data_IF_018488221243
#
_entry.id   IF_018488221243
#
_cell.length_a   1.000
_cell.length_b   1.000
_cell.length_c   1.000
_cell.angle_alpha   90.00
_cell.angle_beta   90.00
_cell.angle_gamma   90.00
#
_symmetry.space_group_name_H-M   'P 1'
#
loop_
_entity.id
_entity.type
_entity.pdbx_description
1 polymer ?
#
# COMPACT_ATOMS: atom_id res chain seq x y z
N UNK A 1 -3.26 -1.26 -6.83
CA UNK A 1 -3.62 -0.74 -8.24
C UNK A 1 -4.99 -1.33 -8.62
N UNK A 2 -5.46 -1.23 -9.58
CA UNK A 2 -6.63 -2.44 -9.90
C UNK A 2 -5.71 -2.60 -11.71
N UNK A 3 -6.41 -3.75 -12.72
CA UNK A 3 -6.82 -4.35 -13.48
C UNK A 3 -8.41 -3.87 -13.55
N UNK A 4 -8.87 -3.02 -14.48
CA UNK A 4 -10.28 -2.51 -14.22
C UNK A 4 -11.33 -3.63 -15.26
N UNK A 5 -10.31 -4.47 -16.27
CA UNK A 5 -11.22 -5.29 -17.29
C UNK A 5 -11.62 -6.62 -16.18
N UNK A 6 -10.35 -6.77 -15.94
CA UNK A 6 -10.40 -8.24 -14.73
C UNK A 6 -11.54 -7.89 -13.38
N UNK A 7 -11.18 -6.59 -13.12
CA UNK A 7 -12.65 -6.26 -12.15
C UNK A 7 -13.96 -6.23 -12.31
N UNK A 8 -14.10 -5.85 -13.88
CA UNK A 8 -15.22 -5.36 -14.11
C UNK A 8 -16.34 -6.80 -14.35
N UNK A 9 -15.55 -7.96 -14.86
CA UNK A 9 -16.19 -9.12 -15.27
C UNK A 9 -16.12 -10.19 -14.00
N UNK A 10 -15.00 -10.24 -13.24
CA UNK A 10 -14.59 -11.54 -12.14
C UNK A 10 -14.84 -11.18 -11.04
N UNK A 11 -14.34 -9.52 -10.52
CA UNK A 11 -14.79 -9.37 -9.13
C UNK A 11 -16.55 -8.67 -9.16
N UNK A 12 -16.84 -8.02 -10.31
CA UNK A 12 -18.08 -7.85 -10.07
C UNK A 12 -19.31 -9.01 -9.79
N UNK A 13 -19.23 -9.95 -10.84
CA UNK A 13 -19.72 -10.98 -10.84
C UNK A 13 -20.23 -12.53 -9.45
N UNK A 14 -18.56 -12.16 -8.87
CA UNK A 14 -18.38 -12.89 -7.89
C UNK A 14 -19.08 -12.11 -6.56
N UNK A 15 -18.91 -10.15 -6.41
CA UNK A 15 -19.40 -10.20 -5.48
C UNK A 15 -21.01 -9.36 -5.32
N UNK A 16 -21.39 -9.59 -6.38
CA UNK A 16 -23.19 -9.65 -6.98
C UNK A 16 -23.92 -10.83 -6.82
N UNK A 17 -23.25 -12.29 -7.21
CA UNK A 17 -24.40 -13.49 -7.08
C UNK A 17 -23.29 -14.47 -6.00
N UNK A 18 -22.30 -14.65 -5.65
CA UNK A 18 -21.49 -15.70 -5.45
C UNK A 18 -21.97 -15.46 -3.51
N UNK A 19 -22.36 -16.61 -3.32
CA UNK A 19 -22.27 -17.04 -2.13
C UNK A 19 -21.08 -17.73 -1.37
N UNK A 20 -20.06 -17.54 -0.76
CA UNK A 20 -18.94 -17.65 -0.35
C UNK A 20 -19.41 -18.61 0.86
N UNK A 21 -18.20 -18.82 1.96
CA UNK A 21 -18.39 -19.92 2.81
C UNK A 21 -20.12 -19.39 3.82
N UNK A 22 -20.24 -18.35 4.17
CA UNK A 22 -21.34 -18.25 5.12
C UNK A 22 -22.72 -17.17 4.23
N UNK A 23 -22.49 -16.27 3.54
CA UNK A 23 -22.96 -14.87 3.21
C UNK A 23 -22.48 -14.62 1.65
N UNK A 24 -23.21 -13.79 0.96
CA UNK A 24 -23.17 -12.97 0.19
C UNK A 24 -22.52 -11.47 0.75
N UNK A 25 -21.85 -10.91 -0.11
CA UNK A 25 -20.95 -9.90 -0.09
C UNK A 25 -22.35 -8.51 0.71
N UNK A 26 -23.47 -8.63 0.03
CA UNK A 26 -24.60 -7.74 0.21
C UNK A 26 -24.92 -7.96 1.51
N UNK A 27 -25.10 -9.09 1.85
CA UNK A 27 -25.71 -9.53 3.16
C UNK A 27 -24.60 -9.43 4.42
N UNK A 28 -22.99 -9.29 4.34
CA UNK A 28 -22.05 -8.99 4.73
C UNK A 28 -21.95 -7.48 4.65
N UNK A 29 -22.47 -6.71 3.97
CA UNK A 29 -22.39 -5.27 4.08
C UNK A 29 -23.86 -4.42 4.83
N UNK A 30 -24.68 -5.29 4.87
CA UNK A 30 -26.27 -5.26 5.64
C UNK A 30 -25.37 -5.68 6.68
N UNK A 31 -25.21 -6.51 7.45
CA UNK A 31 -24.31 -7.14 8.82
C UNK A 31 -23.51 -5.64 9.70
N UNK A 32 -22.69 -5.25 8.73
CA UNK A 32 -21.58 -4.09 9.30
C UNK A 32 -22.33 -2.81 9.70
N UNK A 33 -23.19 -2.59 8.56
CA UNK A 33 -24.01 -1.51 9.15
C UNK A 33 -25.59 -1.33 10.08
N UNK A 34 -25.37 -2.74 10.39
CA UNK A 34 -26.09 -2.61 11.94
C UNK A 34 -25.80 -2.53 12.82
N UNK A 35 -24.15 -3.20 12.63
CA UNK A 35 -23.56 -3.26 14.09
C UNK A 35 -22.74 -1.89 14.40
N UNK A 36 -22.08 -1.05 13.11
CA UNK A 36 -21.94 0.46 12.90
C UNK A 36 -22.57 1.35 13.40
N UNK A 37 -24.06 1.14 12.73
CA UNK A 37 -24.91 2.52 12.68
C UNK A 37 -24.68 2.93 11.74
N UNK A 38 -23.92 4.28 11.52
CA UNK A 38 -23.83 5.42 10.32
C UNK A 38 -22.90 4.67 9.68
N UNK A 39 -22.90 4.19 8.58
CA UNK A 39 -22.11 3.64 7.61
C UNK A 39 -22.38 3.94 6.31
N UNK A 40 -21.47 4.41 5.63
CA UNK A 40 -21.51 5.03 4.29
C UNK A 40 -21.07 3.96 2.79
N UNK A 41 -20.70 3.08 3.08
CA UNK A 41 -20.39 1.85 2.05
C UNK A 41 -22.08 1.50 2.01
N UNK A 42 -21.78 1.37 0.35
CA UNK A 42 -23.58 0.49 0.09
C UNK A 42 -22.79 -0.44 -1.28
N UNK A 43 -23.52 -1.44 -0.85
CA UNK A 43 -23.43 -2.59 -2.10
C UNK A 43 -23.67 -2.00 -3.01
N UNK A 44 -24.78 -1.12 -3.87
CA UNK A 44 -24.92 -1.00 -5.13
C UNK A 44 -23.85 0.08 -5.36
N UNK A 45 -23.35 0.78 -4.36
CA UNK A 45 -21.85 2.19 -4.82
C UNK A 45 -20.90 1.36 -5.70
N UNK A 46 -20.50 0.55 -4.19
CA UNK A 46 -19.74 -0.94 -4.69
C UNK A 46 -19.56 -1.52 -6.45
N UNK A 47 -20.84 -2.50 -6.37
CA UNK A 47 -20.93 -3.18 -7.26
C UNK A 47 -21.06 -1.95 -8.57
N UNK A 48 -21.32 -0.90 -8.80
CA UNK A 48 -21.23 0.12 -9.88
C UNK A 48 -19.55 0.78 -10.13
N UNK A 49 -19.01 0.62 -9.24
CA UNK A 49 -17.56 1.29 -9.01
C UNK A 49 -16.76 0.55 -10.20
N UNK A 50 -17.30 -1.08 -9.05
CA UNK A 50 -16.40 -2.28 -9.89
C UNK A 50 -17.00 -2.70 -11.09
N UNK A 51 -17.69 -2.36 -11.52
CA UNK A 51 -18.21 -2.66 -13.02
C UNK A 51 -18.15 -1.66 -14.03
N UNK A 52 -18.18 -0.41 -13.41
CA UNK A 52 -17.83 0.52 -14.62
C UNK A 52 -16.06 1.03 -14.63
N UNK A 53 -15.68 1.48 -13.27
CA UNK A 53 -14.17 1.64 -12.88
C UNK A 53 -13.32 1.36 -11.76
N UNK A 54 -12.93 0.46 -11.21
CA UNK A 54 -12.56 0.13 -10.30
C UNK A 54 -11.62 1.22 -9.18
N UNK A 55 -10.91 1.77 -10.17
CA UNK A 55 -10.09 2.94 -9.88
C UNK A 55 -10.43 4.04 -9.27
N UNK A 56 -11.73 4.09 -9.34
CA UNK A 56 -12.77 4.76 -8.77
C UNK A 56 -13.43 4.74 -6.94
N UNK A 57 -12.97 3.64 -6.67
CA UNK A 57 -13.01 2.86 -5.16
C UNK A 57 -12.49 3.37 -4.76
N UNK A 58 -13.05 3.71 -3.44
CA UNK A 58 -12.78 4.60 -2.27
C UNK A 58 -11.85 3.31 -1.14
N UNK A 59 -10.44 3.66 -0.29
CA UNK A 59 -10.40 3.24 0.49
C UNK A 59 -11.27 2.06 1.24
N UNK A 60 -12.01 3.14 1.88
CA UNK A 60 -13.51 2.52 2.82
C UNK A 60 -14.01 1.29 1.88
N UNK A 61 -14.72 1.52 1.05
CA UNK A 61 -14.85 0.34 0.34
C UNK A 61 -13.76 -0.84 -0.41
N UNK A 62 -12.54 -0.15 -0.75
CA UNK A 62 -11.73 -1.61 -0.60
C UNK A 62 -11.69 -2.21 0.87
N UNK A 63 -11.43 -1.35 1.34
CA UNK A 63 -11.21 -2.17 2.97
C UNK A 63 -12.19 -3.24 3.38
N UNK A 64 -13.38 -2.92 3.13
CA UNK A 64 -14.74 -4.00 3.16
C UNK A 64 -14.47 -5.09 1.83
N UNK A 65 -14.58 -4.73 0.82
CA UNK A 65 -14.21 -6.13 0.00
C UNK A 65 -13.16 -6.79 0.13
N UNK A 66 -11.92 -6.51 1.28
CA UNK A 66 -10.87 -6.90 1.63
C UNK A 66 -11.08 -7.96 2.62
N UNK A 67 -12.07 -7.25 3.94
CA UNK A 67 -12.22 -7.71 4.67
C UNK A 67 -13.44 -8.90 4.65
N UNK A 68 -13.95 -8.69 3.35
CA UNK A 68 -15.55 -9.91 3.37
C UNK A 68 -14.76 -11.00 2.27
N UNK A 69 -13.60 -10.59 1.75
CA UNK A 69 -12.79 -11.90 1.22
C UNK A 69 -12.25 -12.29 2.28
N UNK A 70 -11.57 -11.54 3.23
CA UNK A 70 -11.06 -12.31 4.50
C UNK A 70 -11.54 -13.55 5.15
N UNK A 71 -12.83 -13.00 5.92
CA UNK A 71 -13.68 -13.89 6.62
C UNK A 71 -14.67 -14.96 5.80
N UNK A 72 -14.69 -14.27 4.65
CA UNK A 72 -15.78 -15.47 3.86
C UNK A 72 -14.94 -16.42 2.68
N UNK A 73 -13.44 -16.12 2.61
CA UNK A 73 -12.98 -17.08 1.77
C UNK A 73 -11.88 -17.81 2.57
N UNK A 74 -11.55 -17.30 3.64
CA UNK A 74 -10.50 -17.73 4.39
C UNK A 74 -10.75 -18.87 5.39
N UNK A 75 -12.23 -18.92 5.33
CA UNK A 75 -13.06 -19.13 6.54
C UNK A 75 -13.25 -20.83 6.22
N UNK A 76 -12.75 -21.31 4.99
CA UNK A 76 -13.50 -22.57 3.93
C UNK A 76 -11.49 -23.32 4.51
N UNK A 77 -10.30 -22.54 4.50
CA UNK A 77 -8.91 -22.59 4.94
C UNK A 77 -8.34 -23.01 5.83
N UNK A 78 -9.12 -23.10 7.02
CA UNK A 78 -8.84 -24.05 8.15
C UNK A 78 -7.84 -24.91 8.06
N UNK A 79 -6.42 -24.97 8.60
CA UNK A 79 -5.83 -25.69 8.90
C UNK A 79 -4.65 -25.90 7.60
N UNK A 80 -4.61 -24.84 6.58
CA UNK A 80 -3.17 -24.68 5.54
C UNK A 80 -2.49 -23.96 6.22
N UNK A 81 -1.00 -24.43 5.99
CA UNK A 81 0.21 -23.42 6.43
C UNK A 81 -0.08 -22.12 5.28
N UNK A 82 0.41 -21.31 6.22
CA UNK A 82 0.53 -19.61 5.82
C UNK A 82 1.09 -19.51 4.55
N UNK A 83 2.20 -20.07 4.21
CA UNK A 83 2.08 -19.71 2.80
C UNK A 83 1.81 -19.90 1.89
N UNK A 84 0.76 -21.14 2.14
CA UNK A 84 0.03 -21.87 0.86
C UNK A 84 -1.28 -20.53 1.02
N UNK A 85 -1.69 -20.12 2.19
CA UNK A 85 -2.52 -19.06 2.78
C UNK A 85 -2.48 -17.75 1.54
N UNK A 86 -1.03 -17.32 2.13
CA UNK A 86 -0.68 -16.34 1.28
C UNK A 86 -0.97 -16.25 -0.14
N UNK A 87 -0.13 -17.48 -0.89
CA UNK A 87 -0.18 -17.69 -2.33
C UNK A 87 -1.84 -17.40 -2.88
N UNK A 88 -2.80 -18.44 -2.37
CA UNK A 88 -3.86 -18.12 -2.18
C UNK A 88 -4.34 -17.20 -2.62
N UNK A 89 -4.52 -16.27 -1.82
CA UNK A 89 -4.77 -14.59 -1.65
C UNK A 89 -4.35 -13.67 -2.78
N UNK A 90 -3.05 -13.76 -3.14
CA UNK A 90 -2.32 -13.39 -4.13
C UNK A 90 -2.54 -13.70 -5.54
N UNK A 91 -3.26 -14.98 -5.58
CA UNK A 91 -3.91 -15.73 -7.08
C UNK A 91 -5.40 -15.12 -7.00
N UNK A 92 -6.38 -15.01 -5.56
CA UNK A 92 -7.67 -14.32 -6.07
C UNK A 92 -7.80 -13.04 -6.08
N UNK A 93 -6.68 -12.43 -5.66
CA UNK A 93 -6.41 -11.02 -5.97
C UNK A 93 -6.24 -10.65 -7.32
N UNK A 94 -5.57 -11.39 -7.78
CA UNK A 94 -4.83 -11.05 -9.51
C UNK A 94 -6.30 -11.73 -10.56
N UNK A 95 -6.37 -12.72 -9.86
CA UNK A 95 -8.13 -12.94 -10.42
C UNK A 95 -9.00 -12.02 -10.25
N UNK A 96 -9.13 -11.32 -9.66
CA UNK A 96 -10.20 -10.55 -9.53
C UNK A 96 -9.36 -9.13 -9.88
N UNK A 97 -8.61 -8.63 -10.20
CA UNK A 97 -8.08 -7.35 -11.14
C UNK A 97 -7.43 -6.43 -9.86
N UNK A 98 -7.18 -7.03 -7.94
CA UNK A 98 -6.65 -6.27 -7.27
C UNK A 98 -5.20 -6.98 -7.38
N UNK A 99 -4.09 -5.40 -7.77
CA UNK A 99 -2.70 -5.56 -7.68
C UNK A 99 -2.05 -5.58 -6.78
N UNK A 100 -1.86 -6.24 -5.67
CA UNK A 100 -1.12 -6.00 -4.62
C UNK A 100 0.33 -5.47 -4.41
N UNK A 101 0.61 -4.40 -4.38
CA UNK A 101 2.11 -3.86 -4.30
C UNK A 101 3.09 -4.30 -3.67
N UNK A 102 2.72 -3.81 -2.29
CA UNK A 102 3.46 -4.13 -0.87
C UNK A 102 2.42 -4.39 0.48
N UNK A 103 2.91 -5.75 0.55
CA UNK A 103 1.90 -5.71 2.15
C UNK A 103 2.87 -5.90 3.17
N UNK A 104 3.17 -5.33 4.27
CA UNK A 104 3.54 -5.05 4.99
C UNK A 104 3.32 -5.50 6.30
N UNK A 105 4.56 -6.52 6.75
CA UNK A 105 4.72 -8.13 7.63
C UNK A 105 3.67 -7.61 8.95
N UNK A 106 4.27 -6.43 9.91
CA UNK A 106 3.44 -6.32 11.18
C UNK A 106 3.34 -4.43 11.35
N UNK A 107 2.31 -4.89 12.13
CA UNK A 107 2.26 -3.21 12.50
C UNK A 107 3.09 -2.42 13.07
N UNK A 108 4.25 -2.69 13.29
CA UNK A 108 5.61 -2.05 13.99
C UNK A 108 6.16 -1.54 12.68
N UNK A 109 6.16 -2.71 11.19
CA UNK A 109 7.09 -2.46 10.30
C UNK A 109 6.10 -1.06 9.39
N UNK A 110 4.91 -1.60 9.40
CA UNK A 110 4.21 -0.38 8.98
C UNK A 110 3.92 0.98 9.43
N UNK A 111 4.29 1.05 11.07
CA UNK A 111 3.84 2.53 11.64
C UNK A 111 5.56 2.78 10.93
N UNK A 112 6.47 2.18 10.53
CA UNK A 112 7.88 2.98 10.16
C UNK A 112 7.68 3.23 8.56
N UNK A 113 6.96 2.63 7.85
CA UNK A 113 6.98 2.82 6.48
C UNK A 113 6.02 4.33 6.39
N UNK A 114 4.78 4.15 6.85
CA UNK A 114 3.75 5.29 6.97
C UNK A 114 4.46 6.68 7.75
N UNK A 115 5.49 6.57 9.04
CA UNK A 115 6.46 7.60 9.31
C UNK A 115 7.01 8.09 8.43
N UNK A 116 7.64 7.05 7.49
CA UNK A 116 8.65 7.89 6.21
C UNK A 116 7.90 8.84 5.34
N UNK A 117 6.30 8.08 4.90
CA UNK A 117 5.48 8.60 4.12
C UNK A 117 5.01 10.15 4.68
N UNK A 118 4.99 10.41 6.17
CA UNK A 118 4.37 11.03 6.79
C UNK A 118 5.77 12.01 7.29
N UNK A 119 6.76 12.06 7.12
CA UNK A 119 7.64 12.90 6.61
C UNK A 119 7.90 13.49 5.69
N UNK A 120 7.78 12.82 4.94
CA UNK A 120 7.65 13.38 2.99
C UNK A 120 6.84 13.77 2.59
N UNK A 121 5.46 13.62 3.14
CA UNK A 121 4.58 14.85 3.19
C UNK A 121 4.11 16.02 3.86
N UNK A 122 4.82 16.14 4.60
CA UNK A 122 5.72 16.91 5.54
C UNK A 122 6.42 18.43 4.27
N UNK A 123 6.91 18.09 3.92
CA UNK A 123 8.15 18.64 2.56
C UNK A 123 7.39 18.82 1.44
N UNK A 124 6.71 17.49 0.65
CA UNK A 124 6.25 17.96 -0.10
C UNK A 124 4.90 17.14 -0.55
N UNK A 125 3.76 18.13 -0.19
CA UNK A 125 2.84 17.80 0.07
C UNK A 125 1.94 17.38 -1.13
N UNK A 126 1.65 15.76 -0.92
CA UNK A 126 0.79 15.23 -1.73
C UNK A 126 -0.79 15.84 -1.61
N UNK A 127 -1.80 16.77 -2.92
CA UNK A 127 -3.00 16.81 -2.63
C UNK A 127 -3.79 15.43 -2.22
N UNK A 128 -3.87 14.97 -1.24
CA UNK A 128 -5.06 13.74 -1.21
C UNK A 128 -6.00 13.90 -1.62
N UNK A 129 -6.83 13.81 -2.84
CA UNK A 129 -7.67 13.63 -3.76
C UNK A 129 -8.86 13.64 -2.41
N UNK A 130 -9.62 14.73 -2.08
CA UNK A 130 -10.11 14.03 -0.50
C UNK A 130 -10.88 13.49 -0.43
N UNK A 131 -10.76 12.58 0.56
CA UNK A 131 -12.14 11.75 1.06
C UNK A 131 -12.87 13.01 1.70
N UNK A 132 -13.58 14.08 0.77
CA UNK A 132 -14.44 15.09 0.37
C UNK A 132 -15.79 14.83 1.12
N UNK A 133 -15.70 15.24 2.25
CA UNK A 133 -16.81 14.91 3.23
C UNK A 133 -16.77 13.87 4.20
N UNK A 134 -15.72 12.77 4.39
CA UNK A 134 -15.24 12.40 5.46
C UNK A 134 -14.12 12.31 6.62
N UNK A 135 -14.88 13.20 7.56
CA UNK A 135 -13.79 13.26 8.55
C UNK A 135 -12.79 11.99 9.19
N UNK A 136 -12.80 11.46 8.79
CA UNK A 136 -12.24 10.09 9.20
C UNK A 136 -12.06 8.53 8.32
N UNK A 137 -11.28 8.65 7.65
CA UNK A 137 -11.46 7.44 7.06
C UNK A 137 -10.52 6.46 7.53
N UNK A 138 -10.75 5.17 8.24
CA UNK A 138 -10.32 4.08 9.22
C UNK A 138 -9.98 3.61 8.38
N UNK A 139 -10.44 3.17 6.77
CA UNK A 139 -10.09 2.17 5.91
C UNK A 139 -8.79 2.83 5.38
N UNK A 140 -8.03 3.26 5.45
CA UNK A 140 -7.07 3.95 4.55
C UNK A 140 -6.86 5.44 3.61
N UNK A 141 -6.44 5.06 2.62
CA UNK A 141 -6.17 6.52 1.64
C UNK A 141 -5.85 6.30 0.12
N UNK A 142 -6.55 6.93 -0.96
CA UNK A 142 -6.14 6.95 -2.07
C UNK A 142 -5.06 8.50 -2.13
N UNK A 143 -4.21 7.96 -3.09
CA UNK A 143 -2.90 8.10 -3.59
C UNK A 143 -2.87 8.62 -5.29
N UNK A 144 -2.94 9.60 -6.01
CA UNK A 144 -2.45 9.76 -7.37
C UNK A 144 -0.96 8.73 -7.29
N UNK A 145 -0.78 7.97 -8.79
CA UNK A 145 0.44 7.01 -8.61
C UNK A 145 1.65 7.70 -8.75
N UNK A 146 1.86 9.07 -9.49
CA UNK A 146 2.68 9.98 -10.29
C UNK A 146 3.41 10.46 -8.67
N UNK A 147 2.20 11.16 -7.69
CA UNK A 147 2.63 11.37 -6.43
C UNK A 147 3.21 10.06 -5.48
N UNK A 148 2.48 9.46 -4.93
CA UNK A 148 3.20 7.79 -5.00
C UNK A 148 4.45 7.52 -5.15
N UNK A 149 4.86 7.64 -6.30
CA UNK A 149 6.32 6.95 -7.50
C UNK A 149 7.27 8.46 -6.64
N UNK A 150 6.84 9.82 -6.50
CA UNK A 150 8.08 10.43 -5.75
C UNK A 150 8.01 10.35 -4.20
N UNK A 151 6.91 9.60 -3.51
CA UNK A 151 7.69 9.39 -2.70
C UNK A 151 8.07 7.75 -2.69
N UNK A 152 7.99 6.70 -3.79
CA UNK A 152 9.03 5.72 -3.78
C UNK A 152 10.22 6.15 -4.16
N UNK A 153 10.59 7.39 -4.71
CA UNK A 153 11.77 7.82 -4.95
C UNK A 153 12.64 8.37 -3.94
N UNK A 154 11.89 9.21 -2.64
CA UNK A 154 12.18 9.35 -1.73
C UNK A 154 12.83 8.31 -0.63
N UNK A 155 11.62 7.07 -0.62
CA UNK A 155 12.11 6.20 -0.29
C UNK A 155 13.53 5.41 -0.39
N UNK A 156 13.41 5.15 -2.00
CA UNK A 156 14.61 4.72 -2.49
C UNK A 156 16.10 5.54 -1.79
N UNK A 157 16.12 6.78 -1.99
CA UNK A 157 17.34 7.86 -1.73
C UNK A 157 17.66 7.25 -0.50
N UNK A 158 16.56 7.49 0.38
CA UNK A 158 16.68 7.48 2.00
C UNK A 158 16.92 5.97 2.51
N UNK A 159 16.50 4.46 1.58
CA UNK A 159 17.20 3.37 2.40
C UNK A 159 18.49 3.11 1.75
N UNK A 160 19.01 3.58 0.71
CA UNK A 160 20.15 4.07 0.18
C UNK A 160 21.10 3.97 0.90
N UNK A 161 20.78 6.03 1.32
CA UNK A 161 21.74 6.37 2.38
C UNK A 161 21.76 5.75 3.71
N UNK A 162 20.56 4.97 4.42
CA UNK A 162 21.17 4.33 5.55
C UNK A 162 22.06 3.17 5.37
N UNK A 163 21.62 2.23 4.20
CA UNK A 163 22.32 1.07 3.89
C UNK A 163 24.01 1.31 2.93
N UNK A 164 24.47 2.29 2.68
CA UNK A 164 25.71 2.87 2.41
C UNK A 164 26.33 3.38 3.55
N UNK A 165 25.79 3.87 4.35
CA UNK A 165 26.17 4.15 5.78
C UNK A 165 26.41 2.63 6.85
N UNK A 166 25.71 1.89 6.79
CA UNK A 166 25.81 0.85 7.45
C UNK A 166 24.99 0.58 8.52
N UNK A 167 24.40 1.60 8.84
CA UNK A 167 23.16 1.68 10.00
C UNK A 167 23.08 0.76 11.03
N UNK A 168 22.62 -0.60 9.77
CA UNK A 168 22.31 -1.53 10.77
C UNK A 168 23.03 -2.53 10.87
N UNK A 169 24.82 -2.17 10.36
CA UNK A 169 26.02 -3.30 10.89
C UNK A 169 26.34 -3.90 9.90
N UNK A 170 25.41 -4.04 8.93
CA UNK A 170 26.05 -5.21 7.57
C UNK A 170 26.48 -4.24 6.33
N UNK A 171 27.01 -5.15 4.88
CA UNK A 171 27.19 -4.61 4.52
C UNK A 171 26.17 -5.40 3.53
N UNK A 172 25.87 -4.28 2.31
CA UNK A 172 25.46 -4.35 0.68
C UNK A 172 25.79 -3.67 -0.69
N UNK A 173 25.56 -5.11 -1.06
CA UNK A 173 26.42 -4.93 -2.62
C UNK A 173 24.86 -4.75 -3.74
N UNK A 174 24.66 -3.39 -4.17
CA UNK A 174 23.50 -3.22 -4.96
C UNK A 174 23.63 -3.76 -6.80
N UNK A 175 22.92 -4.27 -7.41
CA UNK A 175 22.73 -4.85 -8.43
C UNK A 175 23.07 -3.77 -9.48
N UNK A 176 23.56 -4.21 -10.58
CA UNK A 176 23.77 -2.63 -12.04
C UNK A 176 22.49 -2.52 -12.35
N UNK A 177 21.52 -3.22 -12.05
CA UNK A 177 20.15 -2.32 -12.18
C UNK A 177 19.47 -1.45 -11.17
N UNK A 178 19.48 -1.94 -9.98
CA UNK A 178 19.55 -0.95 -8.36
C UNK A 178 20.01 0.18 -8.98
N UNK A 179 21.88 0.12 -9.16
CA UNK A 179 22.19 1.38 -9.11
C UNK A 179 22.28 1.83 -10.91
N UNK A 180 21.68 1.41 -11.52
CA UNK A 180 20.88 2.25 -12.81
C UNK A 180 19.11 2.93 -12.48
N UNK A 181 18.85 2.59 -11.49
CA UNK A 181 17.66 2.82 -10.97
C UNK A 181 17.86 4.07 -10.17
N UNK A 182 19.02 3.99 -8.82
CA UNK A 182 19.39 5.43 -8.09
C UNK A 182 19.97 6.61 -9.14
N UNK A 183 20.94 5.96 -10.26
CA UNK A 183 21.30 7.23 -10.73
C UNK A 183 20.24 7.83 -11.57
N UNK A 184 18.74 7.45 -12.09
CA UNK A 184 18.04 7.88 -12.68
C UNK A 184 17.36 8.70 -12.06
N UNK A 185 16.96 8.34 -10.77
CA UNK A 185 16.20 8.93 -9.92
C UNK A 185 17.08 10.00 -9.71
N UNK A 186 18.25 10.38 -9.00
CA UNK A 186 18.99 11.13 -8.99
C UNK A 186 19.28 12.19 -9.87
N UNK A 187 19.11 11.52 -11.26
CA UNK A 187 19.11 12.85 -12.49
C UNK A 187 17.66 13.18 -12.53
N UNK A 188 16.44 12.82 -12.52
CA UNK A 188 15.82 13.34 -12.55
C UNK A 188 15.11 14.49 -11.55
N UNK A 189 15.61 14.20 -9.92
CA UNK A 189 15.54 15.28 -9.32
C UNK A 189 16.77 16.11 -9.04
N UNK A 190 17.50 16.31 -9.73
CA UNK A 190 18.77 16.64 -9.45
C UNK A 190 18.97 18.42 -9.48
N UNK A 191 17.67 19.22 -9.44
CA UNK A 191 17.77 19.92 -9.21
C UNK A 191 16.77 20.62 -7.77
N UNK A 192 16.50 19.45 -7.26
CA UNK A 192 15.55 19.64 -6.40
C UNK A 192 16.50 19.44 -4.89
N UNK A 193 17.17 20.77 -4.55
CA UNK A 193 17.91 20.19 -3.58
C UNK A 193 17.40 20.21 -2.02
N UNK A 194 16.34 20.41 -2.13
CA UNK A 194 15.05 20.51 -0.87
C UNK A 194 15.11 18.97 -0.49
N UNK A 195 14.75 17.85 -1.64
CA UNK A 195 14.68 16.34 -1.64
C UNK A 195 16.31 15.90 -0.65
N UNK A 196 16.98 16.03 -1.19
CA UNK A 196 18.38 15.52 -1.06
C UNK A 196 18.86 16.09 0.31
N UNK A 197 18.35 17.28 0.95
CA UNK A 197 18.87 18.14 2.11
C UNK A 197 17.88 17.17 2.96
N UNK A 198 16.97 17.12 2.87
CA UNK A 198 15.61 16.63 4.03
C UNK A 198 15.98 14.77 3.89
N UNK A 199 16.48 14.05 2.88
CA UNK A 199 16.79 12.51 2.92
C UNK A 199 17.68 12.68 4.00
N UNK A 200 18.62 13.98 4.17
CA UNK A 200 20.32 13.69 4.54
C UNK A 200 19.69 14.36 5.87
N UNK A 201 18.97 14.68 6.67
CA UNK A 201 18.50 15.35 7.46
C UNK A 201 17.76 13.91 8.42
N UNK A 202 17.09 13.52 7.59
CA UNK A 202 16.47 12.42 7.84
C UNK A 202 17.02 11.15 8.41
N UNK A 203 18.37 11.05 7.67
CA UNK A 203 18.78 10.03 7.33
C UNK A 203 19.72 10.24 9.22
N UNK A 204 20.21 11.37 9.50
CA UNK A 204 20.79 11.85 10.30
C UNK A 204 19.74 11.90 11.71
N UNK A 205 18.61 12.42 11.91
CA UNK A 205 17.81 12.02 12.87
C UNK A 205 17.18 10.77 13.34
N UNK A 206 17.14 9.81 12.30
CA UNK A 206 16.61 8.59 12.50
C UNK A 206 17.78 7.30 13.14
N UNK A 207 19.34 7.91 12.84
CA UNK A 207 20.09 7.56 13.47
C UNK A 207 20.74 8.18 15.01
N UNK A 208 20.28 9.00 15.15
CA UNK A 208 20.39 9.90 16.40
C UNK A 208 19.29 8.94 17.33
N UNK A 209 17.84 9.35 16.86
CA UNK A 209 17.16 8.69 17.41
C UNK A 209 16.18 6.73 17.43
N UNK A 210 16.85 5.82 16.78
CA UNK A 210 16.83 4.70 16.91
C UNK A 210 17.11 3.98 18.13
N UNK A 211 17.09 4.41 19.47
CA UNK A 211 17.25 3.82 20.48
C UNK A 211 16.38 3.08 20.73
N UNK A 212 15.53 3.24 20.28
CA UNK A 212 14.42 2.27 21.22
C UNK A 212 13.94 1.44 19.80
N UNK A 213 14.66 0.10 19.89
CA UNK A 213 14.33 -0.68 19.12
C UNK A 213 13.21 -1.09 18.28
N UNK A 214 11.82 -0.83 18.91
CA UNK A 214 10.62 -0.89 18.64
C UNK A 214 9.61 -0.09 17.89
N UNK A 215 10.78 1.29 18.31
CA UNK A 215 10.43 2.75 17.14
C UNK A 215 10.48 2.74 15.81
N UNK A 216 9.50 3.60 14.96
CA UNK A 216 9.66 3.47 13.77
C UNK A 216 11.43 3.81 13.37
N UNK A 217 11.94 4.32 13.82
CA UNK A 217 13.38 5.00 13.46
C UNK A 217 14.14 3.25 13.35
N UNK A 218 14.01 2.69 14.40
CA UNK A 218 14.89 1.78 14.34
C UNK A 218 14.21 0.48 13.62
N UNK A 219 13.34 0.64 13.29
CA UNK A 219 12.46 -0.14 12.56
C UNK A 219 13.21 0.13 11.22
N UNK A 220 12.70 1.23 10.55
CA UNK A 220 13.28 2.08 9.19
C UNK A 220 14.73 0.98 9.13
N UNK A 221 15.70 1.51 10.41
CA UNK A 221 16.68 0.84 9.79
C UNK A 221 16.56 -0.73 9.37
N UNK A 222 16.19 -1.27 10.15
CA UNK A 222 16.44 -2.75 10.14
C UNK A 222 15.61 -3.63 9.10
N UNK A 223 14.91 -2.79 8.27
CA UNK A 223 13.70 -2.80 7.39
C UNK A 223 13.98 -1.86 6.13
N UNK A 224 15.52 -1.35 6.21
CA UNK A 224 16.12 -0.28 5.09
C UNK A 224 16.11 -1.40 3.94
N UNK A 225 16.83 -2.39 3.79
CA UNK A 225 16.78 -2.96 2.76
C UNK A 225 15.52 -3.81 1.76
N UNK A 226 14.59 -4.08 2.86
CA UNK A 226 13.53 -4.79 2.06
C UNK A 226 12.71 -3.54 1.66
N UNK A 227 12.67 -2.58 2.28
CA UNK A 227 12.22 -0.73 1.72
C UNK A 227 12.74 -0.66 0.61
N UNK A 228 14.20 -0.74 0.40
CA UNK A 228 14.86 -0.47 -1.05
C UNK A 228 14.26 -1.73 -2.21
N UNK A 229 14.32 -2.46 -1.97
CA UNK A 229 13.88 -3.60 -3.20
C UNK A 229 12.16 -3.03 -3.35
N UNK A 230 11.62 -3.33 -1.95
CA UNK A 230 9.96 -3.01 -2.58
C UNK A 230 9.60 -1.98 -3.01
N UNK A 231 10.24 -0.62 -3.20
CA UNK A 231 10.50 0.33 -3.49
C UNK A 231 10.45 0.66 -4.51
N UNK A 232 11.49 -0.01 -5.18
CA UNK A 232 12.03 -0.31 -6.33
C UNK A 232 11.07 -1.36 -7.61
N UNK A 233 10.73 -2.41 -6.52
CA UNK A 233 9.82 -3.85 -7.59
C UNK A 233 8.44 -2.58 -7.17
N UNK A 234 8.11 -1.81 -6.70
CA UNK A 234 6.72 -1.03 -6.57
C UNK A 234 6.82 0.58 -8.11
N UNK A 235 7.87 0.88 -8.12
CA UNK A 235 8.26 1.84 -9.18
C UNK A 235 8.27 1.19 -10.66
N UNK A 236 9.32 -0.17 -10.97
CA UNK A 236 8.61 -1.21 -12.12
C UNK A 236 7.59 -1.07 -12.29
N UNK A 237 6.27 -1.37 -11.10
CA UNK A 237 5.40 -2.55 -11.43
C UNK A 237 3.98 -1.41 -11.38
N UNK A 238 4.13 -0.23 -11.32
CA UNK A 238 3.07 0.97 -11.04
C UNK A 238 3.64 1.86 -13.00
N UNK A 239 1.85 1.69 -13.72
CA UNK A 239 1.68 1.88 -14.54
C UNK A 239 1.42 3.52 -14.55
N UNK A 240 1.65 4.53 -14.85
CA UNK A 240 0.85 5.53 -14.32
C UNK A 240 -0.51 5.91 -15.59
N UNK A 241 0.23 5.60 -16.59
CA UNK A 241 -0.77 5.55 -17.33
C UNK A 241 -2.30 4.41 -17.14
N UNK A 242 -1.63 3.29 -17.01
CA UNK A 242 -2.71 2.61 -16.65
C UNK A 242 -3.67 2.40 -15.25
N UNK A 243 -2.85 3.09 -14.60
CA UNK A 243 -3.41 3.12 -12.81
C UNK A 243 -3.05 4.37 -12.16
N UNK A 244 -3.39 5.52 -12.55
CA UNK A 244 -3.42 6.81 -12.12
C UNK A 244 -3.50 6.83 -10.81
N UNK A 245 -4.02 5.67 -9.79
CA UNK A 245 -4.44 5.50 -8.86
C UNK A 245 -3.92 4.49 -7.44
N UNK A 246 -3.09 4.88 -6.58
CA UNK A 246 -2.89 3.58 -5.77
C UNK A 246 -3.56 4.07 -4.35
N UNK A 247 -4.35 2.82 -3.77
CA UNK A 247 -5.05 3.08 -2.73
C UNK A 247 -3.81 2.11 -1.93
N UNK A 248 -3.96 2.92 -0.56
CA UNK A 248 -3.05 2.28 0.35
C UNK A 248 -4.47 2.01 1.41
N UNK A 249 -4.35 0.68 1.96
CA UNK A 249 -5.56 0.20 3.11
C UNK A 249 -4.67 -0.16 4.47
N UNK A 250 -5.58 0.51 6.20
CA UNK A 250 -5.40 0.58 7.12
C UNK A 250 -5.90 -0.75 7.45
N UNK A 251 -5.29 -2.10 7.41
CA UNK A 251 -6.27 -3.20 8.09
C UNK A 251 -5.70 -3.67 8.80
N UNK A 252 -6.29 -3.12 10.30
CA UNK A 252 -6.38 -3.46 11.84
C UNK A 252 -6.14 -4.80 12.31
#
# INVERSE_FOLDING_TARGET
MFDKEKASVRLHDDLQHKRFHTRTFKTFLEGRKKEIGTYYVTFEKVLEKVRSDINTITADELFEINLFLSEEVYSDSTGSNYSAMEKHLGDLYNRYGIILLYELPTSTVCTSYMFQYGNYTHYFPIYELENYGLKHSDGGVNIDSTDFLKFNDYMILLMKMILDRKMDGYEYDFTKNEEDIIQRITADHQNNLIMFKEIESECDFIKDCSSDEKGPYAQTIYYAYAFFKQSIEMKLRIDTEKNARIVILDSY
#
